data_IF_979686978346
#
_entry.id   IF_979686978346
#
_cell.length_a   1.000
_cell.length_b   1.000
_cell.length_c   1.000
_cell.angle_alpha   90.00
_cell.angle_beta   90.00
_cell.angle_gamma   90.00
#
_symmetry.space_group_name_H-M   'P 1'
#
loop_
_entity.id
_entity.type
_entity.pdbx_description
1 polymer ?
#
# COMPACT_ATOMS: atom_id res chain seq x y z
N UNK A 1 -12.34 -5.52 13.26
CA UNK A 1 -10.23 -5.17 13.83
C UNK A 1 -10.27 -3.80 13.44
N UNK A 2 -9.75 -3.83 14.67
CA UNK A 2 -9.00 -1.84 14.55
C UNK A 2 -7.22 -2.21 14.21
N UNK A 3 -6.46 -1.05 13.57
CA UNK A 3 -5.62 -1.06 13.42
C UNK A 3 -4.64 0.39 14.35
N UNK A 4 -3.44 -0.28 14.65
CA UNK A 4 -2.88 0.55 15.95
C UNK A 4 -1.63 0.84 15.31
N UNK A 5 -0.67 1.67 15.03
CA UNK A 5 0.42 1.62 15.20
C UNK A 5 1.33 1.74 16.45
N UNK A 6 2.12 0.45 16.39
CA UNK A 6 3.19 -0.02 17.77
C UNK A 6 3.91 1.20 17.47
N UNK A 7 4.68 1.74 17.13
CA UNK A 7 5.60 3.04 16.83
C UNK A 7 6.00 4.18 16.28
N UNK A 8 6.32 4.82 16.45
CA UNK A 8 6.66 5.80 14.85
C UNK A 8 7.18 5.89 14.09
N UNK A 9 6.92 5.66 13.11
CA UNK A 9 7.93 5.67 12.43
C UNK A 9 9.12 6.48 11.90
N UNK A 10 10.41 5.86 11.49
CA UNK A 10 11.54 7.01 11.14
C UNK A 10 12.15 6.22 10.01
N UNK A 11 11.28 7.34 8.31
CA UNK A 11 11.66 7.41 7.35
C UNK A 11 13.29 7.20 6.97
N UNK A 12 14.03 8.25 7.57
CA UNK A 12 15.03 8.54 7.06
C UNK A 12 16.16 7.40 7.92
N UNK A 13 15.98 6.80 8.96
CA UNK A 13 16.56 5.61 9.50
C UNK A 13 16.13 4.67 8.04
N UNK A 14 15.07 3.86 7.61
CA UNK A 14 14.70 2.77 6.97
C UNK A 14 15.79 3.18 5.95
N UNK A 15 15.46 4.27 5.10
CA UNK A 15 16.11 4.64 3.93
C UNK A 15 17.79 4.55 3.89
N UNK A 16 18.22 5.14 5.01
CA UNK A 16 19.58 4.54 5.04
C UNK A 16 19.98 3.26 5.35
N UNK A 17 19.15 2.55 5.67
CA UNK A 17 19.31 1.41 6.27
C UNK A 17 19.43 0.23 5.82
N UNK A 18 18.67 0.48 4.19
CA UNK A 18 18.12 -0.53 3.28
C UNK A 18 18.55 0.43 2.31
N UNK A 19 19.62 1.60 2.16
CA UNK A 19 19.84 2.13 0.54
C UNK A 19 19.27 2.88 -0.01
N UNK A 20 17.70 3.12 0.24
CA UNK A 20 16.69 3.41 -0.74
C UNK A 20 16.94 4.79 -1.10
N UNK A 21 16.98 4.95 -2.31
CA UNK A 21 16.89 6.64 -2.66
C UNK A 21 15.97 6.62 -3.51
N UNK A 22 15.45 8.05 -3.99
CA UNK A 22 14.33 8.75 -4.82
C UNK A 22 12.61 7.91 -4.35
N UNK A 23 11.82 8.24 -4.84
CA UNK A 23 10.54 7.63 -4.81
C UNK A 23 10.31 6.47 -4.93
N UNK A 24 9.59 5.96 -4.29
CA UNK A 24 9.08 4.50 -4.14
C UNK A 24 7.80 3.82 -4.12
N UNK A 25 6.74 2.83 -4.51
CA UNK A 25 5.63 2.13 -4.05
C UNK A 25 6.25 0.75 -3.50
N UNK A 26 5.41 0.54 -2.27
CA UNK A 26 5.95 -0.82 -1.48
C UNK A 26 4.49 -1.74 -1.37
N UNK A 27 5.23 -3.08 -1.54
CA UNK A 27 4.31 -3.91 -0.95
C UNK A 27 4.60 -4.77 -0.07
N UNK A 28 3.61 -5.17 0.68
CA UNK A 28 3.85 -5.92 1.77
C UNK A 28 3.24 -7.39 2.25
N UNK A 29 4.09 -8.10 2.44
CA UNK A 29 2.88 -9.38 2.88
C UNK A 29 3.74 -10.42 1.69
N UNK A 30 3.03 -11.90 1.80
CA UNK A 30 3.53 -13.12 1.17
C UNK A 30 3.69 -13.15 -0.21
N UNK A 31 5.26 -12.83 -0.88
CA UNK A 31 5.49 -12.45 -2.35
C UNK A 31 5.24 -13.92 -3.23
N UNK A 32 4.06 -14.19 -3.41
CA UNK A 32 3.50 -15.20 -4.33
C UNK A 32 2.45 -14.97 -5.20
N UNK A 33 2.26 -16.40 -6.10
CA UNK A 33 1.54 -16.04 -7.11
C UNK A 33 -0.32 -16.41 -6.61
N UNK A 34 -0.72 -16.80 -5.40
CA UNK A 34 -1.80 -16.24 -4.67
C UNK A 34 -2.27 -14.47 -4.31
N UNK A 35 -1.44 -13.80 -4.17
CA UNK A 35 -1.17 -12.81 -4.08
C UNK A 35 -1.38 -11.75 -5.42
N UNK A 36 -0.90 -12.54 -6.52
CA UNK A 36 -0.89 -12.40 -8.03
C UNK A 36 0.39 -11.34 -8.49
N UNK A 37 1.51 -11.52 -7.12
CA UNK A 37 2.30 -10.91 -7.29
C UNK A 37 3.85 -10.86 -8.30
N UNK A 38 3.14 -11.96 -9.77
CA UNK A 38 3.91 -11.55 -10.40
C UNK A 38 3.44 -11.21 -11.42
N UNK A 39 1.76 -10.52 -11.41
CA UNK A 39 1.38 -9.69 -12.58
C UNK A 39 1.68 -8.11 -11.98
N UNK A 40 2.00 -7.91 -10.41
CA UNK A 40 2.72 -6.71 -9.93
C UNK A 40 4.12 -6.71 -10.88
N UNK A 41 4.81 -7.57 -10.59
CA UNK A 41 6.24 -7.47 -10.94
C UNK A 41 6.47 -7.15 -13.17
N UNK A 42 5.30 -7.63 -13.45
CA UNK A 42 5.61 -7.45 -14.79
C UNK A 42 4.85 -6.35 -15.04
N UNK A 43 4.00 -5.34 -14.46
CA UNK A 43 3.00 -3.95 -14.64
C UNK A 43 4.53 -3.14 -14.11
N UNK A 44 4.95 -3.16 -13.30
CA UNK A 44 6.15 -2.49 -13.18
C UNK A 44 7.27 -2.30 -13.89
N UNK A 45 7.33 -3.79 -14.15
CA UNK A 45 8.64 -3.77 -15.12
C UNK A 45 8.23 -2.58 -16.25
N UNK A 46 6.85 -3.40 -17.14
CA UNK A 46 6.69 -2.36 -18.16
C UNK A 46 6.57 -0.99 -17.45
N UNK A 47 5.32 -0.73 -16.69
CA UNK A 47 5.65 1.24 -16.42
C UNK A 47 7.12 1.34 -15.96
N UNK A 48 8.15 0.80 -15.81
CA UNK A 48 9.87 1.84 -16.04
C UNK A 48 10.36 1.33 -17.15
N UNK A 49 10.37 0.66 -17.99
CA UNK A 49 10.23 1.12 -19.84
C UNK A 49 9.91 1.99 -20.13
N UNK A 50 8.59 1.90 -20.08
CA UNK A 50 7.37 3.57 -20.63
C UNK A 50 7.76 4.98 -20.37
N UNK A 51 8.61 4.90 -18.76
CA UNK A 51 8.52 6.42 -18.16
C UNK A 51 9.66 5.89 -16.93
N UNK A 52 11.12 6.18 -18.16
CA UNK A 52 11.95 5.99 -16.80
C UNK A 52 12.63 7.43 -16.18
N UNK A 53 11.91 8.44 -16.76
CA UNK A 53 12.15 9.56 -15.87
C UNK A 53 11.73 9.60 -14.63
N UNK A 54 10.73 8.79 -14.13
CA UNK A 54 10.05 9.09 -12.77
C UNK A 54 10.91 8.37 -12.02
N UNK A 55 12.06 7.33 -12.09
CA UNK A 55 12.91 6.56 -11.18
C UNK A 55 12.69 6.23 -9.93
N UNK A 56 11.09 5.41 -10.52
CA UNK A 56 10.74 5.29 -9.19
C UNK A 56 10.77 3.48 -8.92
N UNK A 57 11.36 3.09 -7.79
CA UNK A 57 11.29 1.65 -7.52
C UNK A 57 9.85 0.90 -6.45
N UNK A 58 10.32 -0.40 -6.76
CA UNK A 58 9.41 -1.04 -5.95
C UNK A 58 10.02 -2.33 -4.89
N UNK A 59 9.72 -1.56 -3.66
CA UNK A 59 10.17 -2.15 -2.84
C UNK A 59 9.56 -3.40 -2.28
N UNK A 60 9.57 -4.79 -2.09
CA UNK A 60 8.92 -5.76 -1.21
C UNK A 60 9.48 -6.11 -0.12
N UNK A 61 8.16 -6.20 0.82
CA UNK A 61 8.52 -6.69 2.25
C UNK A 61 7.64 -7.98 2.38
N UNK A 62 8.24 -9.07 3.00
CA UNK A 62 7.73 -10.20 3.21
C UNK A 62 8.17 -11.65 2.82
N UNK A 63 7.96 -12.83 2.93
CA UNK A 63 8.67 -13.79 2.55
C UNK A 63 8.42 -13.98 0.61
N UNK A 64 9.46 -14.49 0.04
CA UNK A 64 9.01 -14.67 -1.39
C UNK A 64 9.28 -16.27 -1.24
N UNK A 65 7.83 -16.49 -1.79
CA UNK A 65 7.75 -17.85 -2.52
C UNK A 65 7.82 -17.72 -3.90
N UNK A 66 7.71 -17.03 -4.69
CA UNK A 66 8.19 -17.14 -6.25
C UNK A 66 8.68 -16.26 -6.11
N UNK A 67 9.18 -16.43 -7.25
CA UNK A 67 10.87 -15.93 -8.30
C UNK A 67 10.35 -14.49 -8.36
N UNK A 68 11.26 -13.83 -7.98
CA UNK A 68 11.41 -12.14 -7.94
C UNK A 68 12.39 -11.99 -9.19
N UNK A 69 11.82 -10.75 -10.44
CA UNK A 69 12.52 -10.75 -11.49
C UNK A 69 13.95 -10.01 -11.07
N UNK A 70 15.19 -10.02 -11.48
CA UNK A 70 16.11 -9.57 -11.22
C UNK A 70 15.57 -8.18 -12.20
N UNK A 71 15.97 -7.10 -11.72
CA UNK A 71 15.20 -5.68 -11.82
C UNK A 71 16.18 -4.15 -11.27
N UNK A 72 16.99 -3.46 -11.48
CA UNK A 72 17.39 -2.78 -10.73
C UNK A 72 16.70 -1.82 -9.84
N UNK A 73 15.39 -1.27 -10.25
CA UNK A 73 14.38 -1.19 -9.46
C UNK A 73 13.30 -1.93 -8.80
N UNK A 74 13.71 -3.23 -8.38
CA UNK A 74 12.85 -3.75 -7.91
C UNK A 74 13.62 -4.69 -6.74
N UNK A 75 13.57 -4.27 -4.96
CA UNK A 75 14.41 -4.05 -3.72
C UNK A 75 13.59 -5.04 -3.28
N UNK A 76 13.58 -6.45 -2.85
CA UNK A 76 13.09 -6.97 -1.97
C UNK A 76 14.31 -7.42 -0.71
N UNK A 77 13.49 -6.79 0.21
CA UNK A 77 14.10 -7.05 1.72
C UNK A 77 13.78 -8.16 2.49
N UNK A 78 12.92 -9.22 1.85
CA UNK A 78 12.94 -10.48 2.91
C UNK A 78 11.72 -9.80 4.20
N UNK A 79 12.05 -10.91 4.97
CA UNK A 79 10.96 -9.99 6.49
C UNK A 79 11.85 -9.07 7.13
N UNK A 80 11.29 -7.68 7.42
CA UNK A 80 11.84 -7.00 8.27
C UNK A 80 10.85 -6.89 9.67
N UNK A 81 11.56 -5.56 10.66
CA UNK A 81 11.16 -5.74 11.82
C UNK A 81 9.27 -5.10 12.14
N UNK A 82 9.04 -4.96 12.71
CA UNK A 82 7.37 -4.18 12.59
C UNK A 82 8.22 -2.58 12.44
N UNK A 83 8.76 -2.13 13.20
CA UNK A 83 9.12 -0.65 13.06
C UNK A 83 9.95 -0.28 11.75
N UNK A 84 10.36 -1.24 10.81
CA UNK A 84 10.98 -1.25 9.58
C UNK A 84 10.34 -1.32 8.44
N UNK A 85 9.17 -1.99 8.95
CA UNK A 85 7.80 -2.30 8.45
C UNK A 85 7.03 -0.80 8.03
N UNK A 86 6.63 -0.31 9.29
CA UNK A 86 5.82 0.96 9.54
C UNK A 86 6.95 2.45 8.78
N UNK A 87 8.48 2.29 9.18
CA UNK A 87 8.97 3.61 8.39
C UNK A 87 9.11 3.34 6.99
N UNK A 88 9.14 1.86 6.35
CA UNK A 88 9.15 1.73 5.12
C UNK A 88 7.80 2.35 4.60
N UNK A 89 6.40 1.92 4.87
CA UNK A 89 5.43 2.15 4.65
C UNK A 89 5.15 3.64 4.70
N UNK A 90 5.31 4.52 5.80
CA UNK A 90 6.03 5.69 5.99
C UNK A 90 5.87 6.73 4.53
N UNK A 91 7.19 6.23 4.34
CA UNK A 91 8.19 6.88 3.14
C UNK A 91 7.95 6.77 1.96
N UNK A 92 6.90 5.41 1.77
CA UNK A 92 6.16 5.23 0.52
C UNK A 92 5.35 6.35 -0.29
N UNK A 93 5.51 6.15 -1.46
CA UNK A 93 4.33 7.06 -2.45
C UNK A 93 2.85 6.88 -2.26
N UNK A 94 3.09 5.13 -1.98
CA UNK A 94 1.48 4.32 -2.00
C UNK A 94 1.99 2.63 -2.23
N UNK A 95 1.03 2.02 -1.41
CA UNK A 95 1.16 0.76 -1.12
C UNK A 95 0.53 0.47 -1.98
N UNK A 96 0.92 -0.92 -2.51
CA UNK A 96 0.39 -1.66 -4.23
C UNK A 96 -0.13 -3.05 -3.41
N UNK A 97 -1.30 -3.39 -3.51
CA UNK A 97 -1.72 -4.67 -3.21
C UNK A 97 -1.97 -5.08 -4.42
N UNK A 98 -1.90 -6.17 -5.49
CA UNK A 98 -2.12 -6.88 -6.44
C UNK A 98 -3.25 -8.23 -6.37
N UNK A 99 -3.64 -8.21 -5.22
CA UNK A 99 -4.57 -9.36 -4.95
C UNK A 99 -5.63 -9.42 -5.77
N UNK A 100 -6.19 -10.48 -5.97
CA UNK A 100 -7.62 -10.60 -6.85
C UNK A 100 -8.58 -10.78 -5.43
N UNK A 101 -8.33 -11.79 -4.11
CA UNK A 101 -8.74 -12.03 -3.54
C UNK A 101 -8.26 -10.99 -1.73
N UNK A 102 -9.05 -10.60 -1.14
CA UNK A 102 -8.78 -10.28 0.03
C UNK A 102 -9.91 -10.35 1.00
N UNK A 103 -10.27 -10.60 2.58
CA UNK A 103 -10.81 -10.53 3.33
C UNK A 103 -11.25 -9.26 4.13
N UNK A 104 -10.10 -8.67 4.23
CA UNK A 104 -9.41 -7.15 4.89
C UNK A 104 -8.86 -6.42 4.33
N UNK A 105 -7.19 -7.11 4.59
CA UNK A 105 -5.84 -6.64 4.27
C UNK A 105 -5.49 -5.31 5.05
N UNK A 106 -5.29 -6.34 6.13
CA UNK A 106 -4.40 -5.08 7.15
C UNK A 106 -3.18 -4.42 6.79
N UNK A 107 -2.18 -4.80 5.70
CA UNK A 107 -1.48 -4.26 5.38
C UNK A 107 -2.03 -2.88 4.37
N UNK A 108 -3.51 -2.75 3.67
CA UNK A 108 -3.65 -1.56 3.19
C UNK A 108 -4.24 -0.34 4.57
N UNK A 109 -5.02 -1.23 5.64
CA UNK A 109 -5.59 -0.32 6.82
C UNK A 109 -4.10 0.25 7.23
N UNK A 110 -2.96 -0.54 7.48
CA UNK A 110 -1.78 0.20 7.84
C UNK A 110 -1.20 1.30 7.46
N UNK A 111 -1.05 1.24 5.97
CA UNK A 111 -0.61 2.46 5.11
C UNK A 111 -1.76 3.62 5.38
N UNK A 112 -3.00 3.20 5.05
CA UNK A 112 -4.27 4.19 5.23
C UNK A 112 -4.06 5.05 6.94
N UNK A 113 -3.46 4.14 7.63
CA UNK A 113 -3.08 5.09 9.34
C UNK A 113 -1.70 5.81 8.86
N UNK A 114 -1.19 5.41 8.14
CA UNK A 114 0.21 6.28 8.04
C UNK A 114 0.08 7.31 6.53
N UNK A 115 -1.40 7.61 6.33
CA UNK A 115 -1.33 8.40 5.48
C UNK A 115 -1.00 8.63 4.03
N UNK A 116 -0.78 7.13 3.75
CA UNK A 116 -0.45 6.79 2.41
C UNK A 116 -1.47 6.09 1.46
N UNK A 117 -1.50 6.46 0.49
CA UNK A 117 -2.48 6.31 -0.34
C UNK A 117 -2.00 4.71 -0.84
N UNK A 118 -3.52 3.87 -1.73
CA UNK A 118 -3.18 2.28 -1.66
C UNK A 118 -3.27 2.73 -3.16
N UNK A 119 -2.74 1.38 -4.18
CA UNK A 119 -3.06 1.39 -5.08
C UNK A 119 -3.35 -0.50 -5.52
N UNK A 120 -4.80 -0.65 -5.54
CA UNK A 120 -4.93 -1.66 -5.25
C UNK A 120 -5.86 -2.95 -6.97
N UNK A 121 -5.65 -4.18 -6.89
CA UNK A 121 -6.68 -4.53 -7.73
C UNK A 121 -8.08 -4.51 -7.67
N UNK A 122 -8.79 -4.15 -8.77
CA UNK A 122 -9.71 -3.55 -8.41
C UNK A 122 -10.78 -4.35 -9.08
N UNK A 123 -10.49 -5.82 -9.20
CA UNK A 123 -11.21 -7.15 -9.21
C UNK A 123 -11.43 -7.74 -7.78
N UNK A 124 -10.67 -7.25 -6.73
CA UNK A 124 -10.87 -7.72 -5.30
C UNK A 124 -12.50 -6.53 -4.82
N UNK A 125 -13.67 -6.88 -4.81
CA UNK A 125 -14.52 -5.84 -4.45
C UNK A 125 -14.39 -5.37 -2.51
N UNK A 126 -13.13 -6.11 -2.07
CA UNK A 126 -12.79 -5.47 -0.24
C UNK A 126 -12.27 -4.07 -0.80
N UNK A 127 -10.95 -4.57 -1.44
CA UNK A 127 -9.68 -3.72 -1.68
C UNK A 127 -10.29 -2.44 -2.15
N UNK A 128 -11.23 -2.69 -3.29
CA UNK A 128 -11.57 -1.38 -4.41
C UNK A 128 -12.85 -0.64 -3.29
N UNK A 129 -13.54 -1.48 -2.54
CA UNK A 129 -14.80 -1.02 -1.52
C UNK A 129 -13.89 -0.23 -0.17
N UNK A 130 -12.71 -0.43 -0.07
CA UNK A 130 -11.33 0.79 0.93
C UNK A 130 -11.40 1.72 -0.14
N UNK A 131 -10.90 1.96 -1.62
CA UNK A 131 -10.46 2.60 -2.17
C UNK A 131 -11.87 3.50 -2.41
N UNK A 132 -13.25 3.10 -2.82
CA UNK A 132 -14.40 3.94 -2.94
C UNK A 132 -14.48 4.92 -1.65
N UNK A 133 -14.79 4.20 -0.52
CA UNK A 133 -15.19 4.87 0.47
C UNK A 133 -14.10 5.89 1.03
N UNK A 134 -12.90 5.54 0.99
CA UNK A 134 -12.22 6.60 1.39
C UNK A 134 -11.99 8.07 0.62
N UNK A 135 -12.12 7.66 -0.57
CA UNK A 135 -11.11 8.41 -1.38
C UNK A 135 -9.70 8.24 -1.27
N UNK A 136 -9.13 7.80 -0.18
CA UNK A 136 -7.27 7.37 0.17
C UNK A 136 -6.51 6.62 -0.95
N UNK A 137 -7.03 5.99 -1.85
CA UNK A 137 -6.04 4.74 -2.91
C UNK A 137 -7.27 5.01 -4.35
N UNK A 138 -6.46 4.17 -5.04
CA UNK A 138 -6.73 4.17 -6.37
C UNK A 138 -6.83 2.59 -6.67
N UNK A 139 -7.83 2.23 -7.77
CA UNK A 139 -7.96 0.70 -8.51
C UNK A 139 -7.60 0.81 -9.63
N UNK A 140 -6.78 -0.79 -10.08
CA UNK A 140 -6.77 -0.92 -11.45
C UNK A 140 -7.64 -2.17 -11.99
N UNK A 141 -7.72 -2.41 -13.30
CA UNK A 141 -8.15 -3.78 -13.65
C UNK A 141 -7.05 -4.30 -14.69
N UNK A 142 -6.46 -3.25 -15.29
CA UNK A 142 -5.40 -3.92 -16.04
C UNK A 142 -4.44 -2.81 -16.26
N UNK A 143 -3.45 -2.88 -17.06
CA UNK A 143 -1.99 -2.58 -16.69
C UNK A 143 -2.05 -0.80 -17.31
N UNK A 144 -3.22 -0.44 -18.43
CA UNK A 144 -3.26 1.00 -18.64
C UNK A 144 -3.63 1.50 -17.53
N UNK A 145 -4.38 1.35 -16.30
CA UNK A 145 -4.92 1.50 -15.62
C UNK A 145 -4.20 1.58 -14.32
N UNK A 146 -2.95 0.79 -14.22
CA UNK A 146 -2.10 0.73 -13.32
C UNK A 146 -0.92 2.11 -13.67
N UNK A 147 -0.60 2.09 -15.00
CA UNK A 147 0.24 2.97 -15.38
C UNK A 147 -0.72 4.19 -15.25
N UNK A 148 -1.44 4.58 -15.52
CA UNK A 148 -2.02 6.15 -15.25
C UNK A 148 -2.55 6.45 -13.77
N UNK A 149 -2.73 5.36 -13.03
CA UNK A 149 -2.54 5.74 -11.82
C UNK A 149 -1.45 6.30 -11.44
N UNK A 150 -0.15 5.77 -11.45
CA UNK A 150 1.38 5.88 -11.39
C UNK A 150 1.31 7.40 -11.81
N UNK A 151 1.07 7.72 -13.10
CA UNK A 151 1.39 9.39 -13.83
C UNK A 151 0.36 10.31 -12.73
N UNK A 152 -0.42 9.57 -12.39
CA UNK A 152 -1.74 11.00 -11.88
C UNK A 152 -1.01 11.21 -10.91
N UNK A 153 -0.34 10.17 -9.90
CA UNK A 153 0.09 10.65 -8.51
C UNK A 153 1.31 11.14 -8.74
N UNK A 154 2.14 11.14 -9.45
CA UNK A 154 3.50 11.97 -9.43
C UNK A 154 3.12 13.37 -10.68
N UNK A 155 1.89 13.59 -11.11
CA UNK A 155 1.38 14.99 -11.79
C UNK A 155 0.56 15.45 -11.33
N UNK A 156 0.01 15.00 -9.84
CA UNK A 156 -1.64 15.64 -8.90
C UNK A 156 -0.77 15.94 -7.96
N UNK A 157 0.13 16.64 -7.69
CA UNK A 157 0.42 17.08 -6.09
C UNK A 157 -1.18 17.64 -5.28
N UNK A 158 -1.84 18.14 -5.62
CA UNK A 158 -3.05 18.42 -4.79
C UNK A 158 -3.92 17.53 -4.53
N UNK A 159 -4.20 16.96 -5.51
CA UNK A 159 -4.91 15.16 -5.50
C UNK A 159 -4.45 14.12 -4.44
N UNK A 160 -3.48 14.04 -4.76
CA UNK A 160 -2.58 13.30 -4.07
C UNK A 160 -2.35 14.01 -2.36
N UNK A 161 -2.02 14.84 -2.09
CA UNK A 161 -2.14 15.20 -0.87
C UNK A 161 -3.77 14.97 -0.47
N UNK A 162 -4.58 15.48 -1.06
CA UNK A 162 -5.75 15.38 -0.88
C UNK A 162 -6.11 13.66 -0.16
N UNK A 163 -5.56 12.79 -0.92
CA UNK A 163 -5.71 11.60 -1.26
C UNK A 163 -5.18 10.92 0.28
N UNK A 164 -3.81 11.40 0.36
CA UNK A 164 -3.23 11.35 1.78
C UNK A 164 -4.46 11.55 2.97
N UNK A 165 -4.45 12.66 3.26
CA UNK A 165 -5.77 13.26 4.29
C UNK A 165 -6.88 11.96 3.98
N UNK A 166 -7.51 11.80 3.17
CA UNK A 166 -8.58 11.20 3.28
C UNK A 166 -8.65 9.45 3.58
N UNK A 167 -7.49 9.03 3.24
CA UNK A 167 -6.98 7.96 3.73
C UNK A 167 -6.81 7.49 5.10
N UNK A 168 -5.93 8.61 6.07
CA UNK A 168 -6.05 8.90 7.23
C UNK A 168 -7.33 9.04 8.46
N UNK A 169 -7.98 9.94 7.67
CA UNK A 169 -9.52 10.20 8.08
C UNK A 169 -10.36 8.62 7.62
N UNK A 170 -10.41 7.86 6.91
CA UNK A 170 -11.18 7.10 6.96
C UNK A 170 -10.82 5.91 7.83
N UNK A 171 -9.57 5.68 8.41
CA UNK A 171 -9.00 4.95 9.58
C UNK A 171 -9.57 5.56 10.44
N UNK A 172 -9.25 6.83 11.21
CA UNK A 172 -9.85 7.44 12.21
C UNK A 172 -11.33 7.17 12.72
N UNK A 173 -11.89 7.80 11.49
CA UNK A 173 -13.77 7.14 11.77
C UNK A 173 -13.69 5.88 11.83
N UNK A 174 -13.67 5.01 11.04
CA UNK A 174 -13.87 3.28 10.88
C UNK A 174 -12.81 2.18 11.62
N UNK A 175 -11.83 2.57 11.80
CA UNK A 175 -10.77 1.50 11.96
C UNK A 175 -10.22 1.90 13.15
N UNK A 176 -10.31 2.77 14.15
CA UNK A 176 -9.74 2.96 15.44
C UNK A 176 -10.01 1.76 16.20
N UNK A 177 -9.52 1.41 17.42
CA UNK A 177 -9.75 0.17 18.46
C UNK A 177 -11.09 0.94 18.99
N UNK A 178 -10.65 2.39 19.58
CA UNK A 178 -12.48 2.98 20.37
C UNK A 178 -13.69 2.97 19.45
N UNK A 179 -13.57 3.29 18.28
CA UNK A 179 -14.44 3.29 16.92
C UNK A 179 -15.34 1.79 16.89
N UNK A 180 -14.61 0.65 16.46
CA UNK A 180 -14.92 -0.54 16.80
C UNK A 180 -15.57 -1.24 17.89
N UNK A 181 -15.12 -1.17 18.74
CA UNK A 181 -15.41 -0.96 20.79
C UNK A 181 -16.81 -0.68 20.42
N UNK A 182 -17.14 0.94 20.48
CA UNK A 182 -18.04 1.77 20.28
C UNK A 182 -19.22 0.94 19.70
N UNK A 183 -19.00 0.27 18.65
CA UNK A 183 -19.83 -0.07 17.70
C UNK A 183 -20.40 -1.81 18.25
N UNK A 184 -19.16 -2.67 18.68
CA UNK A 184 -20.37 -3.89 19.20
C UNK A 184 -20.73 -3.28 20.79
N UNK A 185 -20.52 -2.30 21.36
CA UNK A 185 -21.21 -1.62 22.62
C UNK A 185 -22.53 -2.11 22.32
N UNK A 186 -22.83 -0.42 21.73
CA UNK A 186 -23.90 -0.55 20.94
C UNK A 186 -24.98 -1.62 19.81
N UNK A 187 -24.18 -2.50 19.56
CA UNK A 187 -25.42 -3.73 18.90
C UNK A 187 -25.85 -4.78 20.27
N UNK A 188 -24.32 -4.24 21.11
CA UNK A 188 -24.68 -5.54 22.54
C UNK A 188 -26.09 -4.71 23.07
N UNK A 189 -26.09 -3.69 23.79
CA UNK A 189 -27.10 -3.09 24.45
C UNK A 189 -28.54 -2.45 23.70
N UNK A 190 -28.26 -3.08 22.23
CA UNK A 190 -29.38 -2.84 21.64
C UNK A 190 -30.63 -4.95 21.67
N UNK A 191 -29.79 -5.36 21.79
CA UNK A 191 -30.08 -7.21 22.23
C UNK A 191 -30.83 -7.35 23.21
#
# INVERSE_FOLDING_TARGET
TGVELPCEPDEASFRSKFGITGDYIIYVGRIDEGKDCPMLFRYFTEYRKRCPEHGLKLVLMGKAVCDIPKHPDIISLGFVSEEDKFSGIAGAKALVLPSKFESLSISVLEAMTLSVPVIVNGVCEVLKGHCVKSNGGLYYKNYFEFEGILRYIFSHEGEYALMRKNAKKYIDDNYRWEVIIDSFKEVIDNI
#
